data_IF_058581541548
#
_entry.id   IF_058581541548
#
_cell.length_a   1.000
_cell.length_b   1.000
_cell.length_c   1.000
_cell.angle_alpha   90.00
_cell.angle_beta   90.00
_cell.angle_gamma   90.00
#
_symmetry.space_group_name_H-M   'P 1'
#
loop_
_entity.id
_entity.type
_entity.pdbx_description
1 polymer ?
#
# COMPACT_ATOMS: atom_id res chain seq x y z
N UNK A 1 -6.74 7.52 -3.13
CA UNK A 1 -4.98 7.79 -3.25
C UNK A 1 -4.75 6.42 -2.57
N UNK A 2 -3.11 6.78 -2.66
CA UNK A 2 -2.65 5.80 -1.77
C UNK A 2 -2.27 6.20 -0.02
N UNK A 3 -2.68 5.39 0.79
CA UNK A 3 -2.48 5.79 2.21
C UNK A 3 -1.79 6.68 3.01
N UNK A 4 -0.38 6.50 2.68
CA UNK A 4 0.62 7.40 3.26
C UNK A 4 0.20 9.18 2.51
N UNK A 5 0.17 8.98 1.36
CA UNK A 5 -0.16 10.30 0.79
C UNK A 5 -1.11 10.82 0.81
N UNK A 6 -2.35 10.04 1.84
CA UNK A 6 -3.53 10.92 1.66
C UNK A 6 -3.23 11.02 3.09
N UNK A 7 -2.53 10.39 4.05
CA UNK A 7 -2.14 10.89 5.89
C UNK A 7 -1.18 11.92 5.53
N UNK A 8 -0.11 11.64 4.83
CA UNK A 8 0.47 13.28 4.21
C UNK A 8 -0.20 14.44 4.31
N UNK A 9 -1.51 13.93 3.61
CA UNK A 9 -2.34 15.52 3.19
C UNK A 9 -3.43 15.82 4.34
N UNK A 10 -3.42 14.53 4.98
CA UNK A 10 -4.44 14.72 5.47
C UNK A 10 -3.85 14.25 7.16
N UNK A 11 -2.99 14.71 8.21
CA UNK A 11 -2.37 14.05 9.43
C UNK A 11 -3.32 13.60 10.49
N UNK A 12 -4.58 14.62 10.78
CA UNK A 12 -5.19 14.29 11.89
C UNK A 12 -6.41 13.97 11.08
N UNK A 13 -6.96 12.96 11.21
CA UNK A 13 -8.30 12.50 10.68
C UNK A 13 -9.22 12.46 11.87
N UNK A 14 -10.48 13.13 11.56
CA UNK A 14 -11.81 13.00 12.61
C UNK A 14 -12.52 11.87 12.59
N UNK A 15 -12.88 11.46 13.15
CA UNK A 15 -13.54 9.94 13.30
C UNK A 15 -12.73 8.93 12.38
N UNK A 16 -11.23 8.18 12.72
CA UNK A 16 -10.96 7.36 11.24
C UNK A 16 -11.40 6.30 11.35
N UNK A 17 -12.38 5.86 11.92
CA UNK A 17 -12.44 4.45 11.89
C UNK A 17 -14.07 4.40 10.79
N UNK A 18 -14.78 5.48 11.38
CA UNK A 18 -15.80 5.74 10.19
C UNK A 18 -15.79 6.27 8.67
N UNK A 19 -14.70 7.25 8.70
CA UNK A 19 -14.23 8.19 7.71
C UNK A 19 -13.58 8.05 6.85
N UNK A 20 -12.27 7.22 7.41
CA UNK A 20 -11.32 7.10 6.91
C UNK A 20 -10.74 5.47 7.04
N UNK A 21 -11.81 4.59 7.29
CA UNK A 21 -10.93 3.22 7.23
C UNK A 21 -9.91 2.83 6.11
N UNK A 22 -10.30 3.22 4.92
CA UNK A 22 -8.53 3.39 4.16
C UNK A 22 -7.90 3.79 4.61
N UNK A 23 -7.51 4.11 5.67
CA UNK A 23 -5.88 4.87 6.40
C UNK A 23 -5.92 4.52 7.67
N UNK A 24 -7.33 4.33 8.42
CA UNK A 24 -7.24 3.62 10.36
C UNK A 24 -6.86 2.12 10.09
N UNK A 25 -7.39 1.14 9.31
CA UNK A 25 -7.06 -0.45 9.39
C UNK A 25 -5.65 -0.50 9.41
N UNK A 26 -4.76 0.26 8.56
CA UNK A 26 -3.20 0.39 8.55
C UNK A 26 -2.58 0.37 9.66
N UNK A 27 -2.68 0.98 10.91
CA UNK A 27 -2.87 1.44 12.17
C UNK A 27 -3.09 0.64 13.44
N UNK A 28 -4.41 0.03 13.17
CA UNK A 28 -5.13 -0.94 14.55
C UNK A 28 -4.21 -1.98 14.91
N UNK A 29 -2.95 -2.17 14.20
CA UNK A 29 -1.95 -3.24 14.39
C UNK A 29 -1.02 -2.52 15.56
N UNK A 30 -0.77 -1.41 15.11
CA UNK A 30 0.36 -1.27 16.57
C UNK A 30 -0.21 -0.65 17.54
N UNK A 31 0.89 -1.33 18.75
CA UNK A 31 0.66 -0.65 20.37
C UNK A 31 1.19 0.63 20.46
N UNK A 32 1.26 1.08 21.81
CA UNK A 32 2.44 2.59 21.93
C UNK A 32 4.00 1.89 21.65
N UNK A 33 4.79 2.68 20.82
CA UNK A 33 5.98 2.14 20.64
C UNK A 33 6.63 2.85 19.38
N UNK A 34 7.93 2.63 18.80
CA UNK A 34 8.40 2.78 17.32
C UNK A 34 7.87 1.39 16.73
N UNK A 35 7.78 2.06 15.56
CA UNK A 35 7.39 0.93 14.75
C UNK A 35 8.01 1.29 13.14
N UNK A 36 8.77 0.36 12.53
CA UNK A 36 9.01 0.22 11.42
C UNK A 36 8.00 0.16 10.62
N UNK A 37 7.59 1.19 10.02
CA UNK A 37 6.35 1.16 8.44
C UNK A 37 7.30 0.71 7.16
N UNK A 38 5.83 0.81 6.33
CA UNK A 38 6.48 0.29 5.05
C UNK A 38 7.52 0.78 3.94
N UNK A 39 8.10 0.75 3.15
CA UNK A 39 9.34 1.09 2.13
C UNK A 39 8.71 1.07 1.09
N UNK A 40 9.58 1.82 0.04
CA UNK A 40 9.36 1.52 -1.66
C UNK A 40 10.84 2.32 -1.73
N UNK A 41 11.11 1.38 -2.93
CA UNK A 41 12.49 2.17 -3.46
C UNK A 41 12.48 1.77 -4.96
N UNK A 42 12.51 3.16 -5.51
CA UNK A 42 12.48 3.29 -6.86
C UNK A 42 14.00 3.36 -7.59
N UNK A 43 14.23 2.52 -8.61
CA UNK A 43 15.24 2.62 -9.11
C UNK A 43 15.38 2.84 -10.33
N UNK A 44 15.60 3.87 -11.03
CA UNK A 44 15.65 3.95 -12.27
C UNK A 44 17.26 3.51 -13.27
N UNK A 45 16.79 3.06 -14.59
CA UNK A 45 17.50 2.70 -15.88
C UNK A 45 17.43 3.22 -16.65
N UNK A 46 18.18 3.25 -18.10
CA UNK A 46 18.00 4.11 -19.18
C UNK A 46 16.66 3.31 -19.80
N UNK A 47 16.13 2.31 -19.73
CA UNK A 47 15.28 1.36 -20.43
C UNK A 47 13.81 1.68 -19.48
N UNK A 48 14.10 1.54 -18.20
CA UNK A 48 13.11 1.43 -16.98
C UNK A 48 12.93 2.10 -15.26
N UNK A 49 11.83 2.21 -15.08
CA UNK A 49 11.74 2.03 -13.45
C UNK A 49 11.27 1.15 -12.78
N UNK A 50 12.12 0.66 -11.72
CA UNK A 50 11.37 -0.63 -11.19
C UNK A 50 11.44 -0.19 -9.70
N UNK A 51 9.83 -0.40 -9.03
CA UNK A 51 9.40 -0.41 -7.63
C UNK A 51 9.98 -1.43 -7.26
N UNK A 52 10.30 -1.72 -5.91
CA UNK A 52 10.13 -2.56 -4.90
C UNK A 52 9.96 -2.00 -3.52
N UNK A 53 8.15 -2.89 -3.32
CA UNK A 53 7.56 -2.31 -2.41
C UNK A 53 7.44 -3.25 -0.75
N UNK A 54 7.47 -2.85 0.07
CA UNK A 54 7.50 -3.45 1.48
C UNK A 54 5.76 -3.85 1.32
N UNK A 55 4.84 -5.06 2.29
CA UNK A 55 4.13 -4.77 2.30
C UNK A 55 3.39 -3.25 2.76
N UNK A 56 1.67 -3.18 1.96
CA UNK A 56 1.62 -2.21 2.13
C UNK A 56 1.46 -0.82 1.03
N UNK A 57 2.41 -1.38 0.27
CA UNK A 57 2.90 -0.38 -1.26
C UNK A 57 2.08 -1.27 -2.52
N UNK A 58 1.73 -2.68 -2.09
CA UNK A 58 1.04 -3.37 -3.45
C UNK A 58 0.22 -2.20 -4.57
N UNK A 59 -0.63 -1.67 -3.62
CA UNK A 59 -2.31 -1.34 -4.42
C UNK A 59 -1.60 0.03 -4.96
N UNK A 60 -0.56 0.58 -4.48
CA UNK A 60 0.05 1.63 -5.20
C UNK A 60 1.21 1.22 -6.54
N UNK A 61 1.77 -0.05 -6.04
CA UNK A 61 2.51 -0.51 -7.41
C UNK A 61 1.78 -1.05 -8.40
N UNK A 62 0.84 -1.89 -7.99
CA UNK A 62 -0.08 -1.75 -8.81
C UNK A 62 -1.37 -0.75 -9.67
N UNK A 63 -1.61 0.05 -9.12
CA UNK A 63 -2.08 0.99 -9.49
C UNK A 63 -0.89 1.96 -10.39
N UNK A 64 0.07 1.91 -10.05
CA UNK A 64 0.77 2.93 -11.36
C UNK A 64 1.70 2.32 -12.22
N UNK A 65 1.83 0.76 -12.59
CA UNK A 65 2.04 0.15 -13.07
C UNK A 65 0.85 -0.04 -14.19
N UNK A 66 -0.31 0.00 -13.36
CA UNK A 66 -1.50 -0.46 -14.35
C UNK A 66 -1.57 0.72 -15.62
N UNK A 67 -1.52 2.27 -14.60
CA UNK A 67 -1.93 3.46 -15.38
C UNK A 67 -1.29 3.67 -16.59
N UNK A 68 0.07 3.18 -16.66
CA UNK A 68 1.08 3.05 -17.80
C UNK A 68 0.65 1.96 -18.99
N UNK A 69 -0.41 1.64 -19.03
CA UNK A 69 -0.88 0.33 -19.87
C UNK A 69 -1.59 1.52 -21.01
N UNK A 70 -1.23 1.45 -22.33
CA UNK A 70 -1.55 2.21 -23.33
C UNK A 70 -3.14 1.61 -23.84
N UNK A 71 -3.13 0.31 -23.88
CA UNK A 71 -4.65 -0.10 -24.31
C UNK A 71 -4.88 -0.32 -23.53
N UNK A 72 -6.45 0.62 -23.26
CA UNK A 72 -7.16 -0.12 -22.11
C UNK A 72 -8.11 -1.36 -22.35
N UNK A 73 -8.51 -1.21 -23.36
CA UNK A 73 -9.33 -2.26 -23.67
C UNK A 73 -9.08 -3.68 -23.92
N UNK A 74 -7.82 -3.74 -24.21
CA UNK A 74 -6.63 -4.89 -23.95
C UNK A 74 -6.69 -6.03 -22.63
N UNK A 75 -7.53 -7.17 -22.93
CA UNK A 75 -7.49 -8.18 -21.54
C UNK A 75 -5.93 -8.48 -21.43
N UNK A 76 -5.60 -8.84 -20.28
CA UNK A 76 -4.58 -9.41 -19.99
C UNK A 76 -4.78 -10.38 -18.47
N UNK A 77 -3.60 -11.54 -18.32
CA UNK A 77 -4.03 -12.23 -17.37
C UNK A 77 -3.44 -11.67 -16.22
N UNK A 78 -4.19 -11.67 -15.00
CA UNK A 78 -3.93 -11.30 -13.98
C UNK A 78 -3.94 -13.18 -13.32
N UNK A 79 -3.08 -12.77 -12.03
CA UNK A 79 -3.34 -14.06 -10.76
C UNK A 79 -2.89 -13.37 -9.26
N UNK A 80 -3.72 -13.71 -8.84
CA UNK A 80 -3.23 -13.57 -7.19
C UNK A 80 -4.39 -13.66 -6.22
N UNK A 81 -4.55 -13.03 -4.95
CA UNK A 81 -5.58 -13.08 -4.09
C UNK A 81 -6.32 -11.64 -3.93
N UNK A 82 -7.49 -11.82 -3.45
CA UNK A 82 -8.37 -10.71 -2.83
C UNK A 82 -8.03 -11.41 -1.19
N UNK A 83 -7.46 -10.33 -0.48
CA UNK A 83 -7.88 -10.48 1.14
C UNK A 83 -8.64 -9.58 1.54
N UNK A 84 -9.96 -9.51 2.16
CA UNK A 84 -10.66 -8.40 2.64
C UNK A 84 -11.23 -8.86 4.22
N UNK A 85 -11.33 -8.05 4.70
CA UNK A 85 -12.03 -8.02 6.39
C UNK A 85 -13.59 -8.28 6.74
N UNK A 86 -14.08 -7.95 5.58
CA UNK A 86 -15.70 -8.19 4.94
C UNK A 86 -15.89 -9.27 4.25
N UNK A 87 -17.00 -9.08 4.43
CA UNK A 87 -17.86 -9.32 3.18
C UNK A 87 -17.65 -8.31 2.23
N UNK A 88 -16.98 -8.68 0.70
CA UNK A 88 -17.03 -7.47 -0.17
C UNK A 88 -17.69 -8.30 -1.61
N UNK A 89 -18.46 -9.22 -1.70
CA UNK A 89 -18.98 -9.80 -2.86
C UNK A 89 -20.02 -8.98 -3.74
N UNK A 90 -20.60 -8.04 -2.59
CA UNK A 90 -21.88 -6.95 -3.69
C UNK A 90 -20.41 -5.66 -4.28
N UNK A 91 -19.51 -5.88 -3.78
CA UNK A 91 -18.49 -4.85 -4.58
C UNK A 91 -17.87 -5.71 -6.16
N UNK A 92 -17.56 -6.75 -5.46
CA UNK A 92 -17.21 -7.46 -6.51
C UNK A 92 -18.50 -7.62 -8.07
N UNK A 93 -19.40 -8.05 -7.77
CA UNK A 93 -20.41 -7.88 -8.44
C UNK A 93 -20.98 -6.91 -9.15
N UNK A 94 -20.47 -5.59 -8.43
CA UNK A 94 -21.43 -4.22 -8.98
C UNK A 94 -19.89 -4.15 -9.91
N UNK A 95 -18.64 -3.86 -9.80
CA UNK A 95 -17.99 -3.99 -10.78
C UNK A 95 -18.13 -5.15 -12.23
N UNK A 96 -18.39 -5.75 -11.96
CA UNK A 96 -18.51 -6.33 -13.20
C UNK A 96 -17.61 -8.08 -13.13
N UNK A 97 -17.05 -7.83 -11.78
CA UNK A 97 -15.85 -9.14 -11.74
C UNK A 97 -17.04 -10.18 -11.27
N UNK A 98 -16.42 -11.74 -11.46
CA UNK A 98 -16.93 -12.90 -10.95
C UNK A 98 -16.29 -13.51 -10.04
N UNK A 99 -15.31 -12.76 -8.97
CA UNK A 99 -14.04 -13.40 -8.10
C UNK A 99 -15.58 -14.58 -6.85
N UNK A 100 -14.93 -15.30 -6.38
CA UNK A 100 -15.71 -16.12 -5.37
C UNK A 100 -14.52 -15.68 -4.12
N UNK A 101 -15.47 -14.86 -3.53
CA UNK A 101 -14.91 -15.00 -2.16
C UNK A 101 -15.23 -16.14 -1.06
N UNK A 102 -14.14 -16.58 0.03
CA UNK A 102 -14.60 -17.85 0.65
C UNK A 102 -13.95 -16.97 2.18
N UNK A 103 -14.81 -17.67 3.03
CA UNK A 103 -14.47 -17.09 4.40
C UNK A 103 -13.48 -18.07 5.18
N UNK A 104 -12.29 -17.54 5.69
CA UNK A 104 -11.65 -18.01 6.20
C UNK A 104 -12.08 -18.80 7.85
N UNK A 105 -11.69 -20.16 7.54
CA UNK A 105 -11.74 -21.24 8.87
C UNK A 105 -11.02 -21.00 9.84
N UNK A 106 -10.45 -20.69 10.24
CA UNK A 106 -9.19 -19.92 11.30
C UNK A 106 -10.04 -19.20 12.43
N UNK A 107 -8.90 -18.54 13.21
CA UNK A 107 -9.55 -17.85 14.39
C UNK A 107 -9.21 -16.44 13.88
N UNK A 108 -9.29 -15.75 12.96
CA UNK A 108 -9.24 -14.39 12.29
C UNK A 108 -10.41 -14.86 11.27
N UNK A 109 -11.52 -14.49 11.03
CA UNK A 109 -12.39 -14.41 10.29
C UNK A 109 -11.91 -13.28 9.21
N UNK A 110 -11.62 -13.88 7.70
CA UNK A 110 -11.21 -12.80 6.74
C UNK A 110 -12.13 -13.84 5.58
N UNK A 111 -12.28 -12.27 4.40
CA UNK A 111 -12.98 -13.44 3.21
C UNK A 111 -11.78 -12.98 2.44
N UNK A 112 -11.64 -14.92 1.65
CA UNK A 112 -10.25 -14.60 0.28
C UNK A 112 -10.74 -15.39 -0.67
N UNK A 113 -10.28 -14.80 -2.07
CA UNK A 113 -11.03 -15.21 -3.70
C UNK A 113 -9.43 -15.14 -4.14
N UNK A 114 -9.01 -16.78 -4.56
CA UNK A 114 -8.32 -16.79 -5.64
C UNK A 114 -8.00 -16.29 -6.51
N UNK A 115 -7.31 -15.65 -7.32
CA UNK A 115 -8.26 -14.95 -8.96
C UNK A 115 -6.79 -15.73 -10.03
N UNK A 116 -7.79 -15.81 -10.49
CA UNK A 116 -6.73 -15.92 -12.43
C UNK A 116 -7.42 -15.44 -13.11
N UNK A 117 -7.72 -14.68 -13.97
CA UNK A 117 -8.43 -13.93 -14.55
C UNK A 117 -7.99 -12.93 -15.57
N UNK A 118 -8.71 -12.85 -16.81
CA UNK A 118 -8.72 -12.08 -17.91
C UNK A 118 -9.28 -10.85 -17.45
N UNK A 119 -8.87 -9.57 -17.72
CA UNK A 119 -9.04 -8.55 -16.86
C UNK A 119 -8.30 -7.00 -18.11
N UNK A 120 -8.76 -6.24 -18.07
CA UNK A 120 -8.47 -4.92 -19.01
C UNK A 120 -8.12 -4.12 -18.13
N UNK A 121 -7.40 -2.71 -18.50
CA UNK A 121 -6.96 -1.87 -17.59
C UNK A 121 -7.50 -1.00 -16.67
N UNK A 122 -9.15 -0.57 -17.45
CA UNK A 122 -9.67 0.16 -16.36
C UNK A 122 -10.98 -0.93 -15.29
N UNK A 123 -10.72 -1.52 -15.51
CA UNK A 123 -11.50 -2.17 -14.27
C UNK A 123 -10.67 -3.08 -13.54
N UNK A 124 -9.37 -2.91 -13.93
CA UNK A 124 -8.30 -3.53 -13.13
C UNK A 124 -8.07 -1.93 -11.87
N UNK A 125 -7.99 -0.74 -12.63
CA UNK A 125 -8.22 0.38 -12.13
C UNK A 125 -9.16 0.70 -10.75
N UNK A 126 -10.64 0.28 -11.47
CA UNK A 126 -11.46 0.37 -10.63
C UNK A 126 -11.76 -0.86 -9.28
N UNK A 127 -11.11 -1.78 -10.06
CA UNK A 127 -11.38 -2.92 -8.64
C UNK A 127 -10.42 -2.25 -7.18
N UNK A 128 -9.04 -1.55 -7.78
CA UNK A 128 -7.95 -1.12 -6.92
C UNK A 128 -8.30 -0.16 -6.32
N UNK A 129 -9.23 0.61 -6.87
CA UNK A 129 -10.17 1.70 -6.36
C UNK A 129 -11.18 1.26 -4.97
N UNK A 130 -12.15 0.43 -5.48
CA UNK A 130 -12.68 -0.05 -4.85
C UNK A 130 -12.09 -1.00 -3.20
N UNK A 131 -11.65 -1.88 -4.02
CA UNK A 131 -11.21 -2.72 -2.64
C UNK A 131 -10.06 -1.87 -2.01
N UNK A 132 -9.28 -0.44 -2.26
CA UNK A 132 -8.44 -0.32 -1.17
C UNK A 132 -8.82 0.20 0.27
N UNK A 133 -10.22 0.20 0.17
CA UNK A 133 -10.38 0.37 1.55
C UNK A 133 -10.74 -0.47 2.69
N UNK A 134 -10.95 -1.38 2.12
CA UNK A 134 -11.31 -2.74 3.20
C UNK A 134 -10.80 -4.03 2.96
N UNK A 135 -9.39 -3.76 1.49
CA UNK A 135 -8.96 -4.63 1.31
C UNK A 135 -7.76 -4.96 0.98
N UNK A 136 -6.75 -6.16 0.60
CA UNK A 136 -5.41 -6.20 0.37
C UNK A 136 -5.87 -6.78 -1.49
N UNK A 137 -5.10 -6.62 -2.17
CA UNK A 137 -5.14 -7.11 -3.93
C UNK A 137 -3.40 -7.37 -3.62
N UNK A 138 -3.56 -8.23 -3.52
CA UNK A 138 -2.05 -9.35 -4.05
C UNK A 138 -2.43 -9.41 -5.46
N UNK A 139 -2.26 -8.67 -6.88
CA UNK A 139 -2.45 -9.28 -7.62
C UNK A 139 -0.59 -9.00 -8.48
N UNK A 140 -0.63 -10.06 -9.53
CA UNK A 140 0.53 -10.13 -10.21
C UNK A 140 0.14 -10.08 -12.15
N UNK A 141 0.95 -9.64 -12.72
CA UNK A 141 0.87 -9.36 -13.97
C UNK A 141 1.87 -9.72 -14.89
N UNK A 142 2.13 -10.42 -15.79
CA UNK A 142 3.23 -9.85 -16.75
C UNK A 142 3.16 -9.54 -18.25
N UNK A 143 2.92 -8.66 -18.93
CA UNK A 143 2.47 -8.22 -20.36
C UNK A 143 4.02 -7.87 -20.72
N UNK A 144 4.66 -7.05 -20.55
CA UNK A 144 6.17 -7.64 -20.96
C UNK A 144 7.32 -7.38 -19.74
N UNK A 145 8.57 -6.83 -20.39
CA UNK A 145 9.47 -6.39 -19.55
C UNK A 145 9.29 -5.20 -18.71
N UNK A 146 8.77 -4.33 -19.38
CA UNK A 146 8.67 -2.76 -18.61
C UNK A 146 7.01 -2.61 -18.56
N UNK A 147 6.31 -3.66 -18.06
CA UNK A 147 4.66 -3.85 -17.91
C UNK A 147 4.54 -4.70 -16.97
N UNK A 148 4.97 -4.80 -15.77
CA UNK A 148 4.72 -6.02 -14.79
C UNK A 148 4.84 -5.56 -13.57
N UNK A 149 4.01 -6.45 -12.82
CA UNK A 149 3.74 -6.29 -11.05
C UNK A 149 3.82 -8.28 -10.62
N UNK A 150 5.05 -7.98 -9.72
CA UNK A 150 4.93 -9.49 -9.14
C UNK A 150 4.52 -9.22 -7.43
N UNK A 151 3.33 -9.62 -7.08
CA UNK A 151 3.08 -9.51 -5.36
C UNK A 151 3.08 -10.79 -4.80
N UNK A 152 3.56 -10.94 -3.56
CA UNK A 152 3.65 -12.12 -2.86
C UNK A 152 1.92 -12.25 -1.98
N UNK A 153 1.69 -13.34 -2.43
CA UNK A 153 0.26 -13.85 -2.11
C UNK A 153 -0.37 -13.91 -0.45
N UNK A 154 0.70 -13.89 0.23
CA UNK A 154 0.26 -13.80 1.61
C UNK A 154 1.28 -12.58 2.70
N UNK A 155 -0.02 -12.08 3.48
CA UNK A 155 0.60 -10.54 4.28
C UNK A 155 1.14 -11.15 5.37
N UNK A 156 2.52 -10.65 5.14
CA UNK A 156 3.56 -10.93 6.13
C UNK A 156 2.88 -10.69 7.63
N UNK A 157 4.07 -11.75 8.57
CA UNK A 157 3.08 -11.59 10.06
C UNK A 157 4.49 -10.06 9.92
N UNK A 158 4.19 -9.23 11.03
CA UNK A 158 4.85 -8.01 11.59
C UNK A 158 6.19 -8.53 12.15
N UNK A 159 7.02 -7.96 11.96
CA UNK A 159 8.21 -8.17 12.41
C UNK A 159 8.27 -7.70 14.33
N UNK A 160 9.20 -8.57 14.64
CA UNK A 160 9.11 -8.46 16.09
C UNK A 160 10.49 -7.33 16.17
N UNK A 161 11.77 -7.20 14.99
CA UNK A 161 12.85 -6.73 15.02
C UNK A 161 12.48 -5.46 15.90
N UNK A 162 13.72 -4.64 16.42
CA UNK A 162 14.07 -3.39 16.55
C UNK A 162 13.78 -2.86 15.19
N UNK A 163 13.78 -1.81 15.28
CA UNK A 163 14.28 -0.44 13.65
C UNK A 163 15.78 -0.71 13.46
N UNK A 164 16.85 -0.55 14.05
CA UNK A 164 18.24 -1.28 14.22
C UNK A 164 18.71 -2.47 13.34
N UNK A 165 17.96 -3.43 13.84
CA UNK A 165 17.99 -4.84 12.89
C UNK A 165 17.12 -5.03 11.81
N UNK A 166 16.34 -3.74 11.07
CA UNK A 166 15.83 -3.50 9.95
C UNK A 166 16.99 -4.26 8.75
N UNK A 167 15.90 -4.88 7.89
CA UNK A 167 17.03 -4.68 6.53
C UNK A 167 15.54 -4.77 5.47
N UNK A 168 15.85 -3.46 4.76
CA UNK A 168 14.77 -2.98 4.24
C UNK A 168 15.02 -3.44 2.53
N UNK A 169 16.09 -3.95 2.46
CA UNK A 169 16.53 -4.88 1.20
C UNK A 169 15.98 -6.19 0.80
N UNK A 170 15.54 -6.75 2.12
CA UNK A 170 14.58 -7.81 2.19
C UNK A 170 13.44 -8.01 2.61
N UNK A 171 12.43 -6.26 3.11
CA UNK A 171 11.25 -6.56 3.18
C UNK A 171 11.01 -5.76 2.19
N UNK A 172 11.32 -4.31 1.23
CA UNK A 172 10.75 -4.18 -0.46
C UNK A 172 11.10 -5.63 -1.32
N UNK A 173 11.21 -6.71 -1.18
CA UNK A 173 10.52 -7.65 -2.51
C UNK A 173 9.33 -8.25 -1.71
N UNK A 174 8.40 -7.57 -1.22
CA UNK A 174 7.35 -8.32 -1.38
C UNK A 174 6.17 -8.11 -2.45
N UNK A 175 6.38 -6.49 -3.04
CA UNK A 175 5.69 -6.39 -4.14
C UNK A 175 6.70 -5.71 -5.24
N UNK A 176 7.00 -5.94 -6.52
CA UNK A 176 7.79 -5.62 -7.57
C UNK A 176 6.91 -4.92 -8.76
N UNK A 177 7.18 -3.63 -9.17
CA UNK A 177 6.29 -2.89 -10.24
C UNK A 177 7.57 -2.72 -11.24
N UNK A 178 7.34 -2.94 -12.49
CA UNK A 178 7.99 -2.52 -13.51
C UNK A 178 7.53 -1.45 -14.73
N UNK A 179 7.95 -0.87 -15.07
CA UNK A 179 7.20 0.29 -15.76
C UNK A 179 8.28 1.40 -16.53
N UNK A 180 8.42 1.93 -18.13
CA UNK A 180 8.71 2.27 -18.87
C UNK A 180 9.55 3.71 -18.27
N UNK A 181 10.68 3.67 -18.33
CA UNK A 181 11.15 5.41 -17.87
C UNK A 181 11.27 6.45 -18.88
N UNK A 182 10.09 7.10 -18.70
CA UNK A 182 9.68 7.92 -19.19
C UNK A 182 9.33 9.29 -18.21
N UNK A 183 9.61 10.57 -18.67
CA UNK A 183 9.47 11.82 -17.64
C UNK A 183 7.63 11.76 -17.32
N UNK A 184 7.02 11.41 -17.92
CA UNK A 184 5.90 11.16 -17.33
C UNK A 184 5.19 10.38 -16.26
N UNK A 185 5.85 9.00 -16.41
CA UNK A 185 5.92 8.31 -15.57
C UNK A 185 6.08 8.60 -14.29
N UNK A 186 7.62 9.00 -14.59
CA UNK A 186 8.67 9.36 -13.38
C UNK A 186 7.92 10.36 -12.72
N UNK A 187 6.96 11.18 -12.95
CA UNK A 187 6.43 12.75 -12.39
C UNK A 187 5.21 12.07 -12.03
N UNK A 188 4.57 11.08 -12.73
CA UNK A 188 3.19 10.22 -11.53
C UNK A 188 3.74 9.53 -10.72
N UNK A 189 4.80 8.60 -10.84
CA UNK A 189 5.25 7.96 -9.70
C UNK A 189 6.00 8.74 -8.40
N UNK A 190 6.52 9.91 -8.58
CA UNK A 190 6.37 10.61 -7.54
C UNK A 190 5.18 11.41 -6.95
N UNK A 191 4.25 11.59 -7.43
CA UNK A 191 2.53 12.50 -7.11
C UNK A 191 2.31 11.26 -6.29
N UNK A 192 2.26 9.87 -6.63
CA UNK A 192 1.39 8.87 -5.96
C UNK A 192 2.42 8.82 -4.79
N UNK A 193 4.17 8.42 -4.84
CA UNK A 193 4.91 7.89 -3.82
C UNK A 193 5.27 8.96 -3.07
N UNK A 194 5.81 9.97 -3.31
CA UNK A 194 6.81 11.25 -2.23
C UNK A 194 5.91 12.61 -2.73
N UNK A 195 4.60 12.71 -2.69
CA UNK A 195 4.62 14.21 -3.44
C UNK A 195 5.01 15.39 -1.91
N UNK A 196 5.21 14.97 -0.79
CA UNK A 196 5.60 15.98 0.04
C UNK A 196 7.36 16.07 -0.01
N UNK A 197 7.95 15.39 -1.08
CA UNK A 197 9.81 15.40 -1.30
C UNK A 197 9.96 16.16 -2.70
N UNK A 198 8.75 16.34 -3.54
CA UNK A 198 9.04 16.63 -4.91
C UNK A 198 10.13 17.79 -5.49
N UNK A 199 9.70 18.86 -4.49
CA UNK A 199 10.38 20.09 -4.45
C UNK A 199 11.86 20.00 -4.04
N UNK A 200 12.62 18.95 -3.06
CA UNK A 200 14.00 18.75 -2.32
C UNK A 200 14.65 17.43 -3.50
N UNK A 201 13.83 16.79 -4.18
CA UNK A 201 14.59 16.30 -5.13
C UNK A 201 15.67 16.24 -5.90
N UNK A 202 16.73 15.97 -6.10
CA UNK A 202 17.54 16.42 -7.69
C UNK A 202 17.03 15.97 -8.85
N UNK A 203 17.03 16.80 -10.06
CA UNK A 203 17.06 16.78 -10.98
C UNK A 203 17.41 15.08 -11.51
N UNK A 204 18.46 14.35 -11.37
CA UNK A 204 19.22 13.09 -11.16
C UNK A 204 19.68 12.94 -9.78
N UNK A 205 19.20 11.00 -10.13
CA UNK A 205 19.37 10.32 -9.41
C UNK A 205 19.11 8.58 -9.48
N UNK A 206 19.91 7.54 -9.45
CA UNK A 206 19.77 6.40 -9.65
C UNK A 206 18.80 5.47 -8.89
N UNK A 207 18.91 5.48 -7.65
CA UNK A 207 17.64 5.20 -6.84
C UNK A 207 17.33 5.95 -5.72
N UNK A 208 16.24 5.71 -5.14
CA UNK A 208 15.05 6.96 -4.40
C UNK A 208 14.65 5.36 -3.62
N UNK A 209 14.83 5.78 -1.75
CA UNK A 209 14.36 5.03 -0.88
C UNK A 209 13.53 5.68 0.09
N UNK A 210 12.25 5.28 0.24
CA UNK A 210 11.59 6.10 0.67
C UNK A 210 11.11 5.26 1.96
N UNK A 211 11.35 5.87 3.04
CA UNK A 211 11.21 5.28 4.77
C UNK A 211 10.15 5.77 5.42
N UNK A 212 8.88 4.65 6.12
CA UNK A 212 8.11 5.21 6.67
C UNK A 212 8.53 4.52 8.11
N UNK A 213 8.27 5.42 9.45
CA UNK A 213 8.72 5.11 10.45
C UNK A 213 7.40 5.44 11.50
N UNK A 214 7.04 4.72 12.24
CA UNK A 214 5.78 5.31 13.60
C UNK A 214 6.05 5.32 14.86
N UNK A 215 5.86 6.24 15.67
CA UNK A 215 5.62 6.37 16.67
C UNK A 215 4.42 6.88 17.42
N UNK A 216 3.89 5.90 17.95
CA UNK A 216 2.43 5.68 18.77
C UNK A 216 2.43 6.28 20.23
N UNK A 217 1.95 6.98 20.60
CA UNK A 217 1.99 7.55 22.06
C UNK A 217 1.10 7.50 22.90
N UNK A 218 -0.30 7.52 22.19
CA UNK A 218 -1.62 7.51 22.62
C UNK A 218 -2.27 6.60 21.81
N UNK A 219 -3.28 5.54 22.44
CA UNK A 219 -4.10 4.95 22.00
C UNK A 219 -5.66 5.10 23.01
N UNK A 220 -6.20 5.68 21.82
CA UNK A 220 -7.70 6.28 23.05
C UNK A 220 -8.99 4.78 22.38
N UNK A 221 -9.20 4.20 23.73
CA UNK A 221 -9.84 2.88 23.69
C UNK A 221 -11.53 4.10 23.40
N UNK A 222 -12.56 3.28 22.73
CA UNK A 222 -13.88 3.50 22.63
C UNK A 222 -14.32 2.93 24.17
N UNK A 223 -15.53 3.67 24.98
CA UNK A 223 -15.84 3.30 26.08
C UNK A 223 -17.26 2.43 26.25
N UNK A 224 -17.74 2.54 25.19
CA UNK A 224 -18.96 1.85 24.99
C UNK A 224 -18.55 0.13 24.36
N UNK A 225 -18.11 -0.20 23.90
CA UNK A 225 -17.57 -1.86 23.25
C UNK A 225 -16.86 -2.98 24.35
N UNK A 226 -17.99 -3.97 24.08
CA UNK A 226 -17.80 -5.03 24.90
C UNK A 226 -16.57 -5.92 24.13
N UNK A 227 -16.56 -6.29 22.97
CA UNK A 227 -16.03 -7.44 22.06
C UNK A 227 -14.38 -6.30 22.05
N UNK A 228 -13.45 -7.12 22.41
CA UNK A 228 -12.09 -7.09 22.82
C UNK A 228 -11.41 -6.58 21.76
N UNK A 229 -12.12 -7.59 20.38
CA UNK A 229 -11.70 -6.97 18.84
C UNK A 229 -11.87 -5.63 18.46
N UNK A 230 -12.93 -5.31 18.56
CA UNK A 230 -13.56 -4.20 18.05
C UNK A 230 -13.34 -3.21 19.06
N UNK A 231 -12.79 -3.38 20.32
CA UNK A 231 -11.56 -2.38 21.13
C UNK A 231 -10.74 -2.24 20.17
N UNK A 232 -10.24 -2.93 19.53
CA UNK A 232 -8.84 -2.64 19.48
C UNK A 232 -8.82 -2.32 17.47
N UNK A 233 -9.87 -2.60 16.97
CA UNK A 233 -10.33 -2.22 15.43
C UNK A 233 -10.74 -0.69 15.77
N UNK A 234 -11.12 -0.20 16.40
CA UNK A 234 -11.97 1.24 16.37
C UNK A 234 -10.70 2.08 17.31
N UNK A 235 -10.23 1.40 18.38
CA UNK A 235 -8.70 2.38 18.87
C UNK A 235 -8.48 3.69 17.72
N UNK A 236 -8.32 5.18 18.28
CA UNK A 236 -7.68 5.87 17.98
C UNK A 236 -6.02 5.96 17.76
N UNK A 237 -5.30 6.05 17.34
CA UNK A 237 -3.83 6.18 17.65
C UNK A 237 -3.25 7.41 17.06
N UNK A 238 -2.76 8.06 18.16
CA UNK A 238 -2.37 9.40 18.18
C UNK A 238 -0.56 9.32 18.41
N UNK A 239 0.07 9.39 17.84
CA UNK A 239 1.40 9.76 17.25
C UNK A 239 2.28 10.76 16.62
N UNK A 240 3.31 10.02 16.00
CA UNK A 240 4.16 10.77 14.47
C UNK A 240 4.20 9.54 13.53
N UNK A 241 4.63 10.19 12.19
CA UNK A 241 4.79 9.50 11.30
C UNK A 241 6.13 9.92 10.67
N UNK A 242 7.21 9.36 10.97
CA UNK A 242 8.62 10.03 10.36
C UNK A 242 9.02 9.53 8.97
N UNK A 243 8.91 10.03 7.79
CA UNK A 243 9.00 9.61 7.05
C UNK A 243 10.12 10.66 6.45
N UNK A 244 11.34 9.83 5.74
CA UNK A 244 12.71 9.80 5.02
C UNK A 244 12.57 9.51 3.63
N UNK A 245 13.28 10.00 3.01
CA UNK A 245 13.96 9.54 1.69
C UNK A 245 15.22 9.79 1.17
N UNK A 246 15.97 8.56 1.48
CA UNK A 246 17.27 8.30 1.17
C UNK A 246 17.61 8.34 -0.50
N UNK A 247 18.33 9.09 -1.12
CA UNK A 247 18.65 9.51 -2.47
C UNK A 247 20.17 9.16 -3.00
N UNK A 248 20.73 8.16 -3.79
CA UNK A 248 22.07 7.94 -3.50
C UNK A 248 22.73 8.29 -2.77
N UNK A 249 22.60 7.65 -1.23
CA UNK A 249 23.35 8.02 0.15
C UNK A 249 22.42 9.14 1.49
N UNK A 250 22.33 10.53 0.39
CA UNK A 250 21.80 11.45 1.16
C UNK A 250 20.12 11.51 1.64
N UNK A 251 20.47 11.65 3.37
CA UNK A 251 19.08 11.52 3.49
C UNK A 251 18.16 12.69 3.89
N UNK A 252 16.73 12.57 3.56
CA UNK A 252 15.94 14.01 3.90
C UNK A 252 14.85 13.59 4.76
N UNK A 253 14.70 14.10 5.56
CA UNK A 253 13.20 13.86 7.13
C UNK A 253 12.22 14.82 6.64
N UNK A 254 11.17 14.31 6.80
CA UNK A 254 9.87 14.94 7.71
C UNK A 254 9.33 14.21 8.82
N UNK A 255 8.74 14.86 9.58
CA UNK A 255 7.75 14.47 10.64
C UNK A 255 6.32 15.03 10.53
N UNK A 256 5.60 14.06 10.69
CA UNK A 256 4.06 14.38 10.95
C UNK A 256 3.45 13.99 12.41
N UNK A 257 2.71 14.97 12.96
CA UNK A 257 1.98 14.44 14.33
C UNK A 257 0.83 13.84 13.33
N UNK A 258 0.46 12.62 13.85
CA UNK A 258 -0.92 11.78 13.66
C UNK A 258 -1.70 11.06 14.26
N UNK A 259 -2.88 11.69 13.70
CA UNK A 259 -3.89 10.80 14.67
C UNK A 259 -5.10 9.73 13.69
N UNK A 260 -5.13 8.75 13.68
CA UNK A 260 -5.37 7.55 13.34
C UNK A 260 -6.29 6.80 13.76
#
# INVERSE_FOLDING_TARGET
MHFLSELVKKPILEDPFEQHLNIHRHFYRYSKGVFIGPALKIIKTKAKITLKGAHEYEDLILEAVTKTISNSQENFEIKGKLIASSDVANIISEIGLNWVLKKSTGKTKNFKAEIIDQINKDLLLQAIGAFREGSYLLLSYNRNATCKVTTKKNIPQPSKKKVEDDDVSKRIQFCIGMLNNTDANLEMLLDLAAPDFKSELPNNWKSLTILNNYTINQIEIPTNIKDTRMLRIMAIRKGKMSRSVEIDGDLIEKQYSIVV
#
